data_IF_221581918317
#
_entry.id   IF_221581918317
#
_cell.length_a   1.000
_cell.length_b   1.000
_cell.length_c   1.000
_cell.angle_alpha   90.00
_cell.angle_beta   90.00
_cell.angle_gamma   90.00
#
_symmetry.space_group_name_H-M   'P 1'
#
loop_
_entity.id
_entity.type
_entity.pdbx_description
1 polymer ?
#
# COMPACT_ATOMS: atom_id res chain seq x y z
N UNK A 1 17.57 -12.85 -64.05
CA UNK A 1 19.43 -13.02 -64.21
C UNK A 1 19.57 -12.39 -63.09
N UNK A 2 20.51 -12.87 -62.82
CA UNK A 2 21.32 -12.41 -61.37
C UNK A 2 21.07 -12.63 -59.79
N UNK A 3 21.52 -13.74 -59.28
CA UNK A 3 22.74 -13.97 -58.88
C UNK A 3 23.00 -13.47 -57.79
N UNK A 4 22.80 -13.76 -56.48
CA UNK A 4 23.68 -15.21 -55.61
C UNK A 4 24.61 -13.64 -54.71
N UNK A 5 24.53 -13.75 -53.27
CA UNK A 5 25.44 -13.86 -52.83
C UNK A 5 25.42 -14.10 -51.33
N UNK A 6 25.96 -15.11 -50.75
CA UNK A 6 25.89 -16.27 -49.44
C UNK A 6 26.82 -15.90 -48.70
N UNK A 7 26.77 -15.34 -47.63
CA UNK A 7 27.97 -15.59 -46.64
C UNK A 7 28.16 -16.13 -45.57
N UNK A 8 29.44 -16.27 -45.65
CA UNK A 8 30.04 -17.98 -44.79
C UNK A 8 29.79 -18.15 -43.57
N UNK A 9 30.08 -19.50 -43.44
CA UNK A 9 30.44 -20.03 -42.07
C UNK A 9 31.39 -19.69 -41.05
N UNK A 10 31.03 -18.90 -39.95
CA UNK A 10 32.19 -18.78 -38.96
C UNK A 10 31.89 -20.34 -37.91
N UNK A 11 33.33 -21.45 -38.25
CA UNK A 11 33.21 -22.28 -37.56
C UNK A 11 34.27 -22.73 -36.47
N UNK A 12 33.93 -22.55 -35.09
CA UNK A 12 34.92 -22.21 -34.29
C UNK A 12 35.13 -23.57 -33.91
N UNK A 13 36.46 -24.08 -33.46
CA UNK A 13 36.95 -25.44 -33.32
C UNK A 13 38.02 -25.14 -31.83
N UNK A 14 37.38 -25.21 -30.69
CA UNK A 14 37.62 -25.80 -29.50
C UNK A 14 37.30 -27.18 -28.69
N UNK A 15 38.17 -27.87 -29.09
CA UNK A 15 38.42 -29.44 -28.89
C UNK A 15 39.29 -28.98 -27.62
N UNK A 16 39.32 -29.21 -26.34
CA UNK A 16 40.52 -29.65 -25.71
C UNK A 16 40.26 -30.93 -24.82
N UNK A 17 40.72 -31.59 -25.11
CA UNK A 17 41.27 -33.26 -24.74
C UNK A 17 42.12 -33.37 -23.89
N UNK A 18 41.82 -33.10 -22.30
CA UNK A 18 42.79 -33.33 -21.54
C UNK A 18 42.27 -32.65 -20.19
N UNK A 19 41.49 -33.56 -19.63
CA UNK A 19 41.09 -33.35 -17.94
C UNK A 19 41.53 -34.86 -17.45
N UNK A 20 42.12 -34.71 -16.19
CA UNK A 20 42.29 -36.27 -15.83
C UNK A 20 40.99 -36.85 -14.66
N UNK A 21 41.43 -37.92 -14.49
CA UNK A 21 40.31 -38.89 -13.82
C UNK A 21 40.49 -38.07 -12.33
N UNK A 22 38.91 -38.06 -11.50
CA UNK A 22 38.88 -37.76 -10.66
C UNK A 22 39.01 -38.89 -9.30
N UNK A 23 39.30 -38.27 -8.52
CA UNK A 23 40.24 -38.90 -7.54
C UNK A 23 38.64 -38.95 -6.16
N UNK A 24 39.55 -39.83 -5.09
CA UNK A 24 38.42 -40.70 -4.81
C UNK A 24 37.59 -39.61 -3.41
N UNK A 25 36.43 -39.20 -3.37
CA UNK A 25 35.58 -39.06 -2.53
C UNK A 25 36.02 -38.79 -0.83
N UNK A 26 36.70 -37.95 -0.69
CA UNK A 26 36.34 -37.65 0.84
C UNK A 26 35.36 -37.58 1.56
N UNK A 27 34.86 -38.13 2.15
CA UNK A 27 33.76 -38.15 3.14
C UNK A 27 34.08 -36.57 4.35
N UNK A 28 33.76 -35.28 4.12
CA UNK A 28 33.68 -34.73 4.55
C UNK A 28 32.55 -34.19 5.64
N UNK A 29 32.37 -34.61 6.91
CA UNK A 29 31.54 -34.76 7.69
C UNK A 29 30.93 -32.91 7.72
N UNK A 30 30.29 -32.59 7.08
CA UNK A 30 29.78 -31.02 7.91
C UNK A 30 29.07 -30.99 8.75
N UNK A 31 29.63 -30.47 9.56
CA UNK A 31 29.28 -29.87 11.05
C UNK A 31 27.20 -29.38 10.48
N UNK A 32 26.85 -29.32 12.45
CA UNK A 32 25.26 -28.76 11.58
C UNK A 32 25.53 -27.37 11.27
N UNK A 33 24.59 -27.03 10.23
CA UNK A 33 24.32 -25.91 9.73
C UNK A 33 23.77 -24.90 11.05
N UNK A 34 24.01 -23.66 11.44
CA UNK A 34 23.43 -23.08 12.27
C UNK A 34 22.43 -22.34 12.23
N UNK A 35 21.15 -23.10 12.20
CA UNK A 35 19.65 -22.41 11.61
C UNK A 35 19.82 -20.96 11.67
N UNK A 36 19.68 -20.43 10.76
CA UNK A 36 19.61 -18.99 10.33
C UNK A 36 18.24 -18.75 10.63
N UNK A 37 17.82 -18.13 11.34
CA UNK A 37 16.71 -17.53 11.86
C UNK A 37 17.02 -16.77 10.78
N UNK A 38 15.76 -16.81 9.79
CA UNK A 38 15.14 -15.94 8.29
C UNK A 38 15.28 -14.64 9.13
N UNK A 39 15.58 -13.74 7.92
CA UNK A 39 15.33 -12.58 8.10
C UNK A 39 13.70 -12.15 8.21
N UNK A 40 13.55 -11.86 9.61
CA UNK A 40 11.70 -11.30 9.80
C UNK A 40 12.04 -10.03 9.04
N UNK A 41 11.13 -9.62 8.03
CA UNK A 41 11.03 -8.45 7.43
C UNK A 41 10.28 -7.66 8.54
N UNK A 42 11.07 -6.58 9.09
CA UNK A 42 9.99 -5.49 10.12
C UNK A 42 9.35 -4.62 9.51
N UNK A 43 9.10 -4.89 7.82
CA UNK A 43 8.09 -3.93 7.33
C UNK A 43 6.78 -4.79 7.20
N UNK A 44 6.80 -6.61 6.78
CA UNK A 44 5.88 -7.34 7.34
C UNK A 44 5.34 -7.54 8.48
N UNK A 45 6.15 -7.06 9.38
CA UNK A 45 5.44 -7.29 10.47
C UNK A 45 4.28 -5.90 10.79
N UNK A 46 4.35 -4.78 10.91
CA UNK A 46 3.77 -3.72 10.37
C UNK A 46 2.27 -3.52 9.75
N UNK A 47 2.28 -4.08 8.75
CA UNK A 47 1.51 -4.58 7.45
C UNK A 47 0.46 -5.75 8.04
N UNK A 48 1.00 -6.49 8.58
CA UNK A 48 0.29 -7.95 9.51
C UNK A 48 -0.79 -7.33 10.52
N UNK A 49 0.10 -6.33 11.22
CA UNK A 49 -0.71 -5.46 12.18
C UNK A 49 -1.92 -4.92 12.26
N UNK A 50 -1.60 -4.25 11.17
CA UNK A 50 -2.57 -3.06 10.41
C UNK A 50 -3.68 -3.98 10.11
N UNK A 51 -3.38 -5.26 9.43
CA UNK A 51 -4.35 -6.06 8.68
C UNK A 51 -5.01 -6.71 10.16
N UNK A 52 -4.04 -6.96 10.44
CA UNK A 52 -5.44 -7.42 12.18
C UNK A 52 -6.05 -6.74 12.99
N UNK A 53 -5.96 -5.26 12.64
CA UNK A 53 -6.17 -4.05 13.61
C UNK A 53 -7.60 -3.89 12.49
N UNK A 54 -7.81 -4.54 11.51
CA UNK A 54 -8.70 -3.71 10.76
C UNK A 54 -9.84 -4.80 9.93
N UNK A 55 -9.14 -6.05 10.05
CA UNK A 55 -9.84 -7.25 9.76
C UNK A 55 -11.15 -7.61 11.00
N UNK A 56 -12.32 -7.62 10.57
CA UNK A 56 -13.19 -8.10 11.62
C UNK A 56 -12.79 -9.98 11.80
N UNK A 57 -12.44 -10.05 13.40
CA UNK A 57 -12.89 -11.51 13.49
C UNK A 57 -14.04 -12.62 13.07
N UNK A 58 -13.80 -13.26 11.40
CA UNK A 58 -14.15 -14.25 11.21
C UNK A 58 -14.86 -15.20 12.32
N UNK A 59 -15.64 -15.46 13.05
CA UNK A 59 -15.54 -16.01 14.08
C UNK A 59 -16.61 -17.17 13.46
N UNK A 60 -15.59 -18.37 13.01
CA UNK A 60 -16.39 -19.91 12.01
C UNK A 60 -16.81 -20.68 13.00
N UNK A 61 -16.84 -20.23 14.33
CA UNK A 61 -17.41 -21.74 15.35
C UNK A 61 -18.39 -21.90 15.56
N UNK A 62 -19.40 -20.95 14.94
CA UNK A 62 -20.94 -21.01 15.66
C UNK A 62 -21.71 -20.61 14.40
N UNK A 63 -22.29 -21.66 13.43
CA UNK A 63 -23.03 -21.25 11.98
C UNK A 63 -24.59 -20.46 12.73
N UNK A 64 -25.20 -21.05 14.19
CA UNK A 64 -26.45 -20.37 14.41
C UNK A 64 -26.25 -19.56 15.75
N UNK A 65 -25.35 -18.35 16.34
CA UNK A 65 -25.24 -17.45 16.97
C UNK A 65 -25.89 -16.29 16.05
N UNK A 66 -27.36 -16.31 15.87
CA UNK A 66 -28.00 -15.14 15.35
C UNK A 66 -27.41 -14.09 16.89
N UNK A 67 -26.20 -13.71 16.77
CA UNK A 67 -25.92 -12.30 17.44
C UNK A 67 -27.05 -11.02 16.73
N UNK A 68 -28.07 -10.74 17.89
CA UNK A 68 -28.56 -9.36 16.96
C UNK A 68 -27.38 -8.36 16.84
N UNK A 69 -26.13 -8.57 16.80
CA UNK A 69 -25.84 -7.17 16.26
C UNK A 69 -26.59 -6.28 16.03
N UNK A 70 -26.94 -4.93 16.49
CA UNK A 70 -27.10 -4.15 15.95
C UNK A 70 -26.08 -3.59 14.97
N UNK A 71 -26.58 -3.81 13.41
CA UNK A 71 -25.67 -3.76 12.43
C UNK A 71 -25.77 -2.10 12.59
N UNK A 72 -25.47 -1.00 13.41
CA UNK A 72 -25.21 0.57 13.13
C UNK A 72 -24.91 0.32 11.20
N UNK A 73 -26.19 0.60 10.50
CA UNK A 73 -25.59 1.16 9.28
C UNK A 73 -25.02 1.91 9.37
N UNK A 74 -23.71 2.21 8.90
CA UNK A 74 -22.51 2.88 8.71
C UNK A 74 -23.37 3.82 7.81
N UNK A 75 -23.78 4.91 8.46
CA UNK A 75 -24.27 6.36 7.41
C UNK A 75 -23.51 7.20 7.23
N UNK A 76 -22.63 7.69 5.41
CA UNK A 76 -22.00 8.50 5.56
C UNK A 76 -22.91 10.33 5.24
N UNK A 77 -22.06 11.24 5.74
CA UNK A 77 -22.72 12.28 6.06
C UNK A 77 -22.12 12.61 4.61
N UNK A 78 -22.58 14.32 4.07
CA UNK A 78 -22.67 14.78 2.85
C UNK A 78 -21.14 15.20 2.36
N UNK A 79 -20.84 14.91 1.39
CA UNK A 79 -19.10 15.39 0.94
C UNK A 79 -18.87 16.54 1.15
N UNK A 80 -17.82 16.77 1.31
CA UNK A 80 -17.45 18.39 1.32
C UNK A 80 -16.42 18.84 0.13
N UNK A 81 -16.43 17.56 -1.17
CA UNK A 81 -15.91 17.87 -1.93
C UNK A 81 -16.88 18.32 -2.98
N UNK A 82 -16.97 18.79 -4.19
CA UNK A 82 -17.55 18.45 -5.39
C UNK A 82 -18.05 17.16 -5.86
N UNK A 83 -18.87 16.76 -6.21
CA UNK A 83 -19.05 15.36 -7.05
C UNK A 83 -18.44 15.06 -8.42
N UNK A 84 -17.59 14.29 -8.14
CA UNK A 84 -16.47 13.71 -8.77
C UNK A 84 -17.18 13.05 -10.34
N UNK A 85 -16.89 13.55 -11.52
CA UNK A 85 -17.58 13.26 -12.86
C UNK A 85 -16.91 12.19 -12.67
N UNK A 86 -15.43 11.26 -12.64
CA UNK A 86 -15.13 10.32 -12.39
C UNK A 86 -15.88 8.74 -12.41
N UNK A 87 -15.79 7.95 -13.68
CA UNK A 87 -16.11 6.51 -13.48
C UNK A 87 -15.57 5.57 -13.84
N UNK A 88 -15.56 4.59 -13.34
CA UNK A 88 -14.72 3.14 -13.72
C UNK A 88 -14.76 2.71 -14.70
N UNK A 89 -15.74 2.76 -15.50
CA UNK A 89 -15.87 2.77 -17.23
C UNK A 89 -15.23 3.26 -18.02
N UNK A 90 -13.85 4.29 -17.57
CA UNK A 90 -13.34 5.28 -18.21
C UNK A 90 -12.34 4.97 -18.19
N UNK A 91 -11.71 3.80 -17.52
CA UNK A 91 -10.69 3.30 -16.59
C UNK A 91 -9.84 2.24 -18.02
N UNK A 92 -8.90 2.29 -18.84
CA UNK A 92 -8.69 0.98 -19.98
C UNK A 92 -8.75 -0.66 -18.65
N UNK A 93 -9.82 -1.10 -19.43
CA UNK A 93 -9.96 -2.30 -18.98
C UNK A 93 -8.91 -3.37 -18.97
N UNK A 94 -7.64 -3.10 -19.66
CA UNK A 94 -6.35 -4.14 -20.10
C UNK A 94 -5.02 -3.41 -19.01
N UNK A 95 -5.80 -2.72 -18.02
CA UNK A 95 -5.08 -2.61 -16.97
C UNK A 95 -5.15 -2.16 -15.56
N UNK A 96 -5.71 -3.18 -15.69
CA UNK A 96 -6.12 -3.73 -13.87
C UNK A 96 -5.17 -4.95 -13.72
N UNK A 97 -4.03 -4.93 -12.81
CA UNK A 97 -3.82 -5.64 -12.13
C UNK A 97 -4.51 -6.42 -11.00
N UNK A 98 -4.71 -7.63 -10.74
CA UNK A 98 -5.31 -8.43 -9.58
C UNK A 98 -5.09 -7.91 -8.47
N UNK A 99 -4.09 -6.89 -8.03
CA UNK A 99 -3.43 -6.32 -6.44
C UNK A 99 -4.77 -4.99 -6.71
N UNK A 100 -4.65 -4.22 -7.67
CA UNK A 100 -5.36 -3.15 -7.88
C UNK A 100 -7.04 -3.51 -7.28
N UNK A 101 -7.86 -4.30 -7.81
CA UNK A 101 -8.75 -5.38 -8.57
C UNK A 101 -8.80 -5.72 -6.47
N UNK A 102 -8.01 -6.10 -5.84
CA UNK A 102 -7.77 -6.79 -4.62
C UNK A 102 -8.59 -5.44 -3.59
N UNK A 103 -7.21 -4.30 -4.25
CA UNK A 103 -7.66 -3.27 -3.36
C UNK A 103 -8.86 -2.40 -3.15
N UNK A 104 -9.37 -2.68 -4.34
CA UNK A 104 -11.09 -1.97 -4.80
C UNK A 104 -12.62 -2.60 -3.87
N UNK A 105 -11.85 -3.97 -3.92
CA UNK A 105 -13.12 -4.95 -2.62
C UNK A 105 -12.29 -4.84 -1.64
N UNK A 106 -10.91 -4.63 -0.64
CA UNK A 106 -11.36 -4.30 0.28
C UNK A 106 -11.47 -2.53 0.86
N UNK A 107 -11.52 -1.73 -0.01
CA UNK A 107 -12.51 -0.53 0.34
C UNK A 107 -14.05 -0.85 -0.17
N UNK A 108 -13.99 -1.50 -0.87
CA UNK A 108 -15.79 -1.82 -0.51
C UNK A 108 -16.41 -2.39 0.67
N UNK A 109 -14.94 -3.76 0.93
CA UNK A 109 -15.82 -4.37 2.12
C UNK A 109 -15.52 -3.55 3.07
N UNK A 110 -14.37 -2.60 3.46
CA UNK A 110 -14.65 -1.22 4.88
C UNK A 110 -15.66 -0.71 4.87
N UNK A 111 -16.15 -0.59 3.46
CA UNK A 111 -17.54 0.64 3.61
C UNK A 111 -18.77 -0.42 3.82
N UNK A 112 -18.72 -1.57 3.92
CA UNK A 112 -19.59 -2.74 4.76
C UNK A 112 -19.81 -2.39 6.32
N UNK A 113 -18.56 -1.68 6.85
CA UNK A 113 -18.72 -1.52 8.41
C UNK A 113 -18.39 -0.70 8.69
N UNK A 114 -17.66 0.41 8.40
CA UNK A 114 -17.89 2.01 8.10
C UNK A 114 -17.91 3.01 7.48
N UNK A 115 -18.58 3.90 8.18
CA UNK A 115 -18.57 5.12 6.90
C UNK A 115 -17.57 5.94 6.43
N UNK A 116 -17.47 6.49 5.33
CA UNK A 116 -16.90 7.04 4.55
C UNK A 116 -16.01 8.45 5.20
N UNK A 117 -16.56 8.80 6.22
CA UNK A 117 -16.29 9.86 6.56
C UNK A 117 -15.01 9.65 7.89
N UNK A 118 -15.17 8.14 8.40
CA UNK A 118 -14.64 7.45 9.07
C UNK A 118 -13.00 7.05 8.78
N UNK A 119 -12.54 7.24 7.34
CA UNK A 119 -11.54 7.03 6.13
C UNK A 119 -10.36 7.70 7.51
N UNK A 120 -9.46 7.40 8.25
CA UNK A 120 -8.38 7.64 8.71
C UNK A 120 -7.02 7.81 7.33
N UNK A 121 -6.44 8.64 7.67
CA UNK A 121 -5.01 9.16 6.52
C UNK A 121 -4.06 7.75 6.58
N UNK A 122 -3.81 6.92 7.63
CA UNK A 122 -3.08 5.71 8.01
C UNK A 122 -3.78 4.51 7.15
N UNK A 123 -5.66 4.70 6.67
CA UNK A 123 -5.84 3.77 6.27
C UNK A 123 -5.90 3.75 4.70
N UNK A 124 -6.31 5.38 4.73
CA UNK A 124 -5.82 5.76 3.05
C UNK A 124 -4.42 5.55 2.54
N UNK A 125 -3.38 5.58 3.25
CA UNK A 125 -2.13 5.31 2.84
C UNK A 125 -1.99 3.90 1.99
N UNK A 126 -2.44 2.74 3.48
CA UNK A 126 -2.40 1.42 3.59
C UNK A 126 -3.40 0.71 2.15
N UNK A 127 -4.24 1.43 1.92
CA UNK A 127 -5.12 1.00 0.59
C UNK A 127 -4.17 1.57 -0.73
N UNK A 128 -3.62 2.89 -0.66
CA UNK A 128 -2.83 3.23 -1.87
C UNK A 128 -1.76 2.74 -2.00
N UNK A 129 -0.89 2.25 -0.94
CA UNK A 129 0.24 1.59 -0.82
C UNK A 129 0.06 0.06 -1.34
N UNK A 130 -0.96 -0.43 -1.18
CA UNK A 130 -0.96 -1.53 -1.70
C UNK A 130 -2.11 -1.85 -3.07
N UNK A 131 -2.28 -0.72 -3.97
CA UNK A 131 -2.51 -0.96 -5.05
C UNK A 131 -1.78 -1.05 -6.17
N UNK A 132 -0.49 -1.14 -6.01
CA UNK A 132 0.84 -1.53 -6.92
C UNK A 132 0.85 -3.33 -7.09
N UNK A 133 1.35 -3.69 -7.83
CA UNK A 133 1.79 -4.90 -7.68
C UNK A 133 3.48 -5.61 -7.36
N UNK A 134 3.72 -4.30 -6.88
CA UNK A 134 5.03 -4.17 -5.72
C UNK A 134 4.90 -4.04 -4.61
N UNK A 135 5.47 -4.28 -3.75
CA UNK A 135 5.56 -4.08 -2.04
C UNK A 135 5.69 -2.78 -2.14
N UNK A 136 4.90 -1.67 -1.75
CA UNK A 136 4.90 -0.13 -1.59
C UNK A 136 4.95 0.44 -2.91
N UNK A 137 4.89 0.45 -3.95
CA UNK A 137 4.70 1.71 -5.11
C UNK A 137 3.52 1.09 -5.99
N UNK A 138 2.49 1.60 -5.84
CA UNK A 138 1.56 1.75 -6.77
C UNK A 138 2.42 2.83 -7.92
N UNK A 139 1.94 2.87 -9.50
CA UNK A 139 2.95 3.74 -10.34
C UNK A 139 1.65 5.36 -9.95
N UNK A 140 2.20 6.15 -9.86
CA UNK A 140 1.11 7.58 -9.37
C UNK A 140 -0.12 7.68 -10.50
N UNK A 141 -0.39 7.30 -11.52
CA UNK A 141 -1.63 7.07 -12.21
C UNK A 141 -2.68 5.78 -11.62
N UNK A 142 -2.11 4.63 -11.34
CA UNK A 142 -2.97 3.88 -9.94
C UNK A 142 -3.27 4.73 -8.75
N UNK A 143 -2.43 5.22 -8.35
CA UNK A 143 -2.29 6.33 -7.09
C UNK A 143 -3.56 6.89 -7.31
N UNK A 144 -3.73 7.80 -7.94
CA UNK A 144 -4.78 8.86 -8.85
C UNK A 144 -6.11 7.63 -8.88
N UNK A 145 -6.10 6.90 -9.87
CA UNK A 145 -7.10 5.94 -9.90
C UNK A 145 -7.98 5.32 -8.79
N UNK A 146 -6.94 5.09 -7.51
CA UNK A 146 -7.21 4.76 -6.76
C UNK A 146 -8.14 5.91 -5.86
N UNK A 147 -7.66 6.58 -5.57
CA UNK A 147 -8.16 8.09 -5.14
C UNK A 147 -9.70 8.69 -5.41
N UNK A 148 -9.76 8.38 -7.13
CA UNK A 148 -10.93 8.95 -7.57
C UNK A 148 -11.80 7.53 -7.76
N UNK A 149 -11.52 6.68 -6.94
CA UNK A 149 -12.34 5.17 -6.99
C UNK A 149 -13.04 5.51 -5.34
N UNK A 150 -11.86 5.93 -4.51
CA UNK A 150 -12.26 5.99 -2.99
C UNK A 150 -13.77 7.16 -3.44
N UNK A 151 -13.29 8.28 -3.83
CA UNK A 151 -14.39 9.51 -4.01
C UNK A 151 -15.19 9.77 -4.36
N UNK A 152 -15.54 8.69 -5.43
CA UNK A 152 -16.90 7.78 -5.79
C UNK A 152 -17.55 6.71 -4.99
N UNK A 153 -17.45 6.79 -4.12
CA UNK A 153 -17.62 6.01 -2.85
C UNK A 153 -17.90 6.89 -1.60
N UNK A 154 -17.80 7.89 -1.91
CA UNK A 154 -18.14 8.82 -0.66
C UNK A 154 -16.81 9.60 0.24
N UNK A 155 -15.85 8.58 -0.26
CA UNK A 155 -14.64 9.16 0.85
C UNK A 155 -14.26 10.73 0.39
N UNK A 156 -13.66 11.49 1.23
CA UNK A 156 -13.96 12.85 0.89
C UNK A 156 -12.33 13.03 0.45
N UNK A 157 -11.82 12.25 -0.33
CA UNK A 157 -10.26 12.08 -1.05
C UNK A 157 -10.16 13.06 -2.14
N UNK A 158 -8.88 13.72 -2.25
CA UNK A 158 -8.64 14.50 -3.38
C UNK A 158 -6.54 14.58 -3.49
N UNK A 159 -6.73 14.94 -4.89
CA UNK A 159 -5.10 14.77 -5.01
C UNK A 159 -4.90 16.28 -5.40
N UNK A 160 -3.59 16.85 -5.29
CA UNK A 160 -3.26 18.13 -6.00
C UNK A 160 -1.64 17.72 -6.30
N UNK A 161 -1.51 18.42 -7.32
CA UNK A 161 -0.04 18.68 -8.22
C UNK A 161 0.96 19.60 -7.27
N UNK A 162 2.17 19.65 -7.03
CA UNK A 162 3.06 20.75 -6.80
C UNK A 162 2.84 21.61 -7.96
N UNK A 163 3.05 23.10 -7.62
CA UNK A 163 3.04 23.72 -8.04
C UNK A 163 4.30 23.55 -9.13
N UNK A 164 5.45 23.07 -9.00
CA UNK A 164 6.54 22.78 -9.97
C UNK A 164 6.14 21.15 -10.87
N UNK A 165 4.96 20.72 -10.68
CA UNK A 165 4.77 19.38 -11.43
C UNK A 165 5.43 18.20 -11.18
N UNK A 166 6.21 18.41 -9.72
CA UNK A 166 6.90 17.52 -9.24
C UNK A 166 6.48 16.22 -8.55
N UNK A 167 5.63 16.84 -7.53
CA UNK A 167 5.19 15.78 -6.28
C UNK A 167 3.70 16.22 -6.54
N UNK A 168 3.30 14.57 -6.59
CA UNK A 168 1.41 14.24 -6.34
C UNK A 168 1.36 14.04 -4.96
N UNK A 169 0.41 14.63 -4.29
CA UNK A 169 -0.15 14.96 -2.87
C UNK A 169 -1.61 14.44 -2.84
N UNK A 170 -1.79 13.71 -1.85
CA UNK A 170 -2.97 13.23 -1.86
C UNK A 170 -3.39 13.46 -0.31
N UNK A 171 -5.03 13.85 0.16
CA UNK A 171 -5.73 14.45 1.14
C UNK A 171 -6.79 13.68 1.34
N UNK A 172 -7.02 13.95 2.40
CA UNK A 172 -8.59 13.44 3.16
C UNK A 172 -9.04 15.22 3.69
N UNK A 173 -10.18 15.83 3.02
CA UNK A 173 -10.38 16.93 3.09
C UNK A 173 -11.05 16.83 4.47
N UNK A 174 -10.90 17.39 5.42
CA UNK A 174 -11.39 18.00 6.56
C UNK A 174 -12.46 19.15 6.61
N UNK A 175 -13.82 18.46 6.55
CA UNK A 175 -15.07 19.12 6.72
C UNK A 175 -15.33 20.63 7.78
N UNK A 176 -14.16 20.20 9.10
CA UNK A 176 -14.21 21.41 9.80
C UNK A 176 -13.46 22.40 9.69
N UNK A 177 -12.49 22.21 8.39
CA UNK A 177 -11.67 23.09 7.76
C UNK A 177 -11.51 24.84 7.34
N UNK A 178 -13.27 24.28 7.48
CA UNK A 178 -14.07 25.95 7.23
C UNK A 178 -14.05 26.36 8.37
N UNK A 179 -14.55 26.18 9.60
CA UNK A 179 -15.16 26.83 10.41
C UNK A 179 -14.07 26.81 11.62
N UNK A 180 -12.76 25.47 11.79
CA UNK A 180 -11.69 25.55 12.65
C UNK A 180 -10.35 25.91 12.43
N UNK A 181 -10.13 26.03 10.86
CA UNK A 181 -8.77 26.27 10.64
C UNK A 181 -8.03 25.10 10.45
N UNK A 182 -9.21 24.13 10.20
CA UNK A 182 -9.18 22.55 9.87
C UNK A 182 -8.26 22.51 8.73
N UNK A 183 -6.82 21.85 8.70
CA UNK A 183 -6.24 21.09 7.09
C UNK A 183 -6.54 19.95 6.62
N UNK A 184 -6.56 19.96 5.96
CA UNK A 184 -7.17 18.55 4.57
C UNK A 184 -5.96 17.76 5.59
N UNK A 185 -6.45 16.25 5.68
CA UNK A 185 -5.06 15.97 5.93
C UNK A 185 -4.23 14.95 4.65
N UNK A 186 -2.73 14.96 4.84
CA UNK A 186 -1.87 14.39 3.80
C UNK A 186 -1.77 13.25 4.42
N UNK A 187 -1.93 11.91 3.17
CA UNK A 187 -1.87 10.95 3.67
C UNK A 187 -1.21 9.82 2.58
N UNK A 188 -1.08 10.69 1.44
CA UNK A 188 0.06 9.92 0.12
C UNK A 188 1.23 11.13 -0.57
N UNK A 189 2.09 11.13 -1.00
CA UNK A 189 3.36 12.23 -1.55
C UNK A 189 4.21 10.95 -2.29
N UNK A 190 4.27 11.03 -3.65
CA UNK A 190 4.87 10.57 -4.68
C UNK A 190 5.76 11.72 -5.23
N UNK A 191 7.01 11.56 -5.83
CA UNK A 191 7.67 11.93 -6.27
C UNK A 191 7.62 11.83 -8.00
N UNK A 192 7.06 12.43 -8.42
CA UNK A 192 6.43 12.07 -10.09
C UNK A 192 8.03 11.78 -11.16
N UNK A 193 9.11 12.48 -10.65
CA UNK A 193 10.13 11.70 -11.13
C UNK A 193 10.90 10.57 -11.11
N UNK A 194 11.16 10.19 -9.79
CA UNK A 194 11.40 8.83 -9.31
C UNK A 194 10.45 7.65 -9.18
N UNK A 195 9.54 7.94 -8.79
CA UNK A 195 8.19 7.52 -7.90
C UNK A 195 8.64 6.97 -6.88
N UNK A 196 9.46 7.53 -5.83
CA UNK A 196 9.67 7.50 -4.66
C UNK A 196 8.68 7.70 -3.77
N UNK A 197 7.59 7.05 -3.04
CA UNK A 197 7.17 7.34 -1.90
C UNK A 197 7.34 7.92 -0.35
N UNK A 198 6.81 8.90 -0.21
CA UNK A 198 7.08 9.83 1.17
C UNK A 198 6.30 8.61 2.11
N UNK A 199 7.28 8.06 3.50
CA UNK A 199 6.64 7.08 4.08
C UNK A 199 5.78 8.18 5.25
N UNK A 200 4.76 6.72 5.82
CA UNK A 200 3.72 7.61 6.15
C UNK A 200 3.55 8.28 7.81
N UNK A 201 5.38 8.03 8.27
CA UNK A 201 5.96 8.45 9.85
C UNK A 201 6.16 9.66 9.07
N UNK A 202 6.75 10.08 7.96
CA UNK A 202 7.59 10.91 7.36
C UNK A 202 6.49 12.23 7.62
N UNK A 203 5.02 11.53 6.41
CA UNK A 203 3.86 12.74 6.36
C UNK A 203 2.90 12.80 7.48
N UNK A 204 3.08 12.14 8.58
CA UNK A 204 2.98 12.49 9.56
C UNK A 204 3.55 13.63 10.43
N UNK A 205 4.60 13.54 10.42
CA UNK A 205 5.30 14.71 10.41
C UNK A 205 5.33 16.08 10.14
N UNK A 206 5.21 16.07 8.93
CA UNK A 206 4.94 16.88 7.39
C UNK A 206 3.37 17.63 8.31
N UNK A 207 2.58 17.06 8.43
CA UNK A 207 1.27 17.81 8.77
C UNK A 207 1.17 18.39 10.26
N UNK A 208 2.37 17.91 11.06
CA UNK A 208 2.57 18.84 12.35
C UNK A 208 2.86 19.85 12.00
N UNK A 209 4.28 20.12 11.28
CA UNK A 209 4.85 21.23 10.58
C UNK A 209 4.14 22.43 10.24
N UNK A 210 3.21 22.15 9.85
CA UNK A 210 2.08 23.10 8.80
C UNK A 210 1.42 23.93 10.48
N UNK A 211 1.81 23.17 11.34
CA UNK A 211 1.05 24.02 12.70
C UNK A 211 2.20 25.23 13.10
N UNK A 212 1.94 26.60 12.93
CA UNK A 212 2.41 27.28 13.86
C UNK A 212 1.67 27.50 15.15
N UNK A 213 1.88 26.22 15.80
CA UNK A 213 1.12 26.66 17.25
C UNK A 213 1.57 24.97 17.75
N UNK A 214 1.67 24.79 18.88
CA UNK A 214 1.90 23.37 19.52
C UNK A 214 0.43 22.90 20.06
N UNK A 215 0.10 21.37 19.35
CA UNK A 215 -1.51 20.99 19.71
C UNK A 215 -0.91 20.37 21.14
N UNK A 216 -1.75 21.19 21.84
CA UNK A 216 -1.64 20.98 23.27
C UNK A 216 -1.63 18.88 23.38
N UNK A 217 -0.86 18.27 23.78
CA UNK A 217 -0.91 16.86 23.68
C UNK A 217 -2.30 16.36 24.63
N UNK A 218 -3.12 15.52 24.20
CA UNK A 218 -4.03 15.00 24.89
C UNK A 218 -4.58 14.58 23.81
N UNK A 219 -4.19 13.16 22.68
CA UNK A 219 -4.82 12.26 22.24
C UNK A 219 -3.93 11.48 21.23
N UNK A 220 -3.36 10.84 21.85
CA UNK A 220 -2.71 9.28 21.25
C UNK A 220 -3.59 8.83 22.19
N UNK A 221 -4.42 7.82 21.21
CA UNK A 221 -4.96 6.45 22.35
C UNK A 221 -3.20 5.21 22.46
N UNK A 222 -2.89 5.56 23.82
CA UNK A 222 -1.93 4.77 24.24
C UNK A 222 -1.97 3.20 23.99
N UNK A 223 -1.07 2.96 23.04
CA UNK A 223 -0.84 1.50 22.58
C UNK A 223 0.67 1.58 21.83
N UNK A 224 1.65 1.69 23.45
CA UNK A 224 3.13 1.32 23.14
C UNK A 224 3.75 1.63 23.99
N UNK A 225 3.14 0.87 25.21
CA UNK A 225 4.43 0.83 26.35
C UNK A 225 3.99 -0.06 27.65
N UNK A 226 5.04 -1.42 27.90
CA UNK A 226 5.06 -2.37 28.78
C UNK A 226 4.47 -4.03 28.67
N UNK A 227 5.76 -4.70 27.69
CA UNK A 227 5.64 -6.11 28.74
C UNK A 227 7.55 -6.33 28.59
N UNK A 228 7.74 -5.70 29.65
CA UNK A 228 9.07 -6.64 29.81
C UNK A 228 8.83 -6.81 31.44
N UNK A 229 9.45 -8.64 31.77
CA UNK A 229 9.39 -8.84 32.73
C UNK A 229 9.00 -9.77 33.64
N UNK A 230 9.18 -10.88 34.23
CA UNK A 230 8.60 -11.56 35.10
C UNK A 230 7.51 -12.30 35.04
N UNK A 231 7.32 -14.17 35.12
CA UNK A 231 8.31 -15.71 35.70
C UNK A 231 8.38 -16.22 35.07
#
# INVERSE_FOLDING_TARGET
MSDRSVSPFTVNPDFNPAAAPPAPAHVVHNPPVPLQIDDIDPENEYLNNLRNLFAPPIDMSNPFAQHTIHRHMPFTIASVLPRTAYKEEWEPKERRSDAYLAMQIQILTYLTTHAADELHPAQAHFFTENAGTKTHAPTAKQAVELCYFMRSHGFDTYVRLDPRGEKLRFYIADRDAGERRGQDSLYWQQDMKTGAVVPMEELARMGVRQRGRPWRRNALPYIFQDVETVW
#
